data_IF_519029150763
#
_entry.id   IF_519029150763
#
_cell.length_a   1.000
_cell.length_b   1.000
_cell.length_c   1.000
_cell.angle_alpha   90.00
_cell.angle_beta   90.00
_cell.angle_gamma   90.00
#
_symmetry.space_group_name_H-M   'P 1'
#
loop_
_entity.id
_entity.type
_entity.pdbx_description
1 polymer ?
#
# COMPACT_ATOMS: atom_id res chain seq x y z
N UNK A 1 12.79 9.90 -12.36
CA UNK A 1 12.00 9.87 -14.01
C UNK A 1 11.26 11.01 -14.37
N UNK A 2 11.30 11.89 -14.60
CA UNK A 2 9.79 12.94 -15.11
C UNK A 2 9.90 12.68 -16.38
N UNK A 3 9.13 12.33 -17.60
CA UNK A 3 8.49 13.03 -18.90
C UNK A 3 7.79 14.63 -19.17
N UNK A 4 8.35 14.95 -19.52
CA UNK A 4 7.83 16.14 -19.68
C UNK A 4 7.52 16.33 -21.50
N UNK A 5 6.48 17.04 -21.51
CA UNK A 5 6.23 17.33 -23.56
C UNK A 5 5.58 18.32 -23.35
N UNK A 6 6.30 19.50 -23.14
CA UNK A 6 5.49 21.06 -23.77
C UNK A 6 5.29 21.16 -25.00
N UNK A 7 4.39 22.03 -25.29
CA UNK A 7 4.45 23.03 -26.28
C UNK A 7 4.55 23.26 -27.39
N UNK A 8 3.10 23.61 -28.29
CA UNK A 8 3.11 24.77 -28.65
C UNK A 8 2.64 24.39 -30.16
N UNK A 9 1.45 25.79 -30.53
CA UNK A 9 1.21 27.12 -31.51
C UNK A 9 0.18 27.99 -31.50
N UNK A 10 0.32 29.48 -31.96
CA UNK A 10 -0.80 30.34 -31.49
C UNK A 10 -1.32 30.36 -32.54
N UNK A 11 -2.11 31.07 -32.25
CA UNK A 11 -3.40 31.98 -33.54
C UNK A 11 -3.99 32.96 -32.70
N UNK A 12 -4.25 34.25 -33.40
CA UNK A 12 -4.59 35.21 -33.03
C UNK A 12 -5.76 35.51 -33.95
N UNK A 13 -7.11 36.38 -33.52
CA UNK A 13 -7.36 37.79 -33.47
C UNK A 13 -7.92 37.87 -35.21
N UNK A 14 -8.81 38.00 -35.62
CA UNK A 14 -9.79 39.39 -35.28
C UNK A 14 -11.26 39.37 -35.18
N UNK A 15 -12.11 40.76 -34.65
CA UNK A 15 -13.30 40.36 -35.06
C UNK A 15 -13.01 42.27 -35.89
N UNK A 16 -14.04 42.53 -37.21
CA UNK A 16 -14.83 43.29 -37.24
C UNK A 16 -16.39 43.14 -38.08
N UNK A 17 -17.53 43.95 -37.61
CA UNK A 17 -18.25 44.71 -38.86
C UNK A 17 -19.62 44.90 -38.28
N UNK A 18 -19.80 45.85 -37.89
CA UNK A 18 -21.43 46.28 -38.13
C UNK A 18 -21.59 46.80 -39.52
N UNK A 19 -23.11 46.72 -40.67
CA UNK A 19 -22.58 47.11 -42.01
C UNK A 19 -24.69 47.24 -41.78
N UNK A 20 -24.62 48.76 -41.65
CA UNK A 20 -26.03 49.19 -42.01
C UNK A 20 -25.59 49.94 -44.01
N UNK A 21 -26.67 49.58 -44.24
CA UNK A 21 -27.00 50.42 -46.36
C UNK A 21 -28.12 49.75 -46.60
N UNK A 22 -29.24 50.68 -46.39
CA UNK A 22 -29.77 51.74 -46.98
C UNK A 22 -30.45 51.88 -48.17
N UNK A 23 -31.87 52.39 -48.42
CA UNK A 23 -32.70 51.70 -49.55
C UNK A 23 -32.80 52.83 -50.88
N UNK A 24 -33.03 51.94 -51.98
CA UNK A 24 -33.11 52.62 -53.06
C UNK A 24 -34.65 53.13 -53.08
N UNK A 25 -34.60 54.07 -53.45
CA UNK A 25 -36.51 54.68 -54.19
C UNK A 25 -35.90 54.41 -55.60
N UNK A 26 -37.30 53.49 -56.18
CA UNK A 26 -37.16 53.64 -57.32
C UNK A 26 -38.85 53.59 -58.10
N UNK A 27 -39.07 54.79 -58.37
CA UNK A 27 -40.71 55.24 -59.27
C UNK A 27 -40.52 54.36 -60.72
N UNK A 28 -41.76 54.21 -61.31
CA UNK A 28 -42.62 53.81 -62.00
C UNK A 28 -42.95 52.59 -62.55
N UNK A 29 -44.13 52.15 -62.47
CA UNK A 29 -44.94 52.52 -63.44
C UNK A 29 -46.56 51.73 -63.50
N UNK A 30 -47.47 52.46 -63.62
CA UNK A 30 -48.87 51.92 -63.96
C UNK A 30 -49.21 51.16 -65.07
N UNK A 31 -49.87 50.13 -64.88
CA UNK A 31 -50.39 49.04 -66.13
C UNK A 31 -51.92 48.30 -65.49
N UNK A 32 -52.32 47.68 -65.88
CA UNK A 32 -53.66 47.66 -66.22
C UNK A 32 -54.75 46.95 -65.87
N UNK A 33 -55.66 47.53 -65.47
CA UNK A 33 -56.46 45.96 -64.82
C UNK A 33 -56.85 44.86 -65.41
N UNK A 34 -56.38 43.89 -65.73
CA UNK A 34 -56.79 42.40 -65.82
C UNK A 34 -57.62 42.17 -65.29
N UNK A 35 -58.84 41.69 -65.90
CA UNK A 35 -60.46 41.27 -65.75
C UNK A 35 -59.57 40.25 -65.12
N UNK A 36 -60.33 39.19 -63.73
CA UNK A 36 -60.27 38.24 -63.25
C UNK A 36 -60.90 36.94 -63.82
N UNK A 37 -59.40 35.85 -64.34
CA UNK A 37 -59.93 34.68 -65.19
C UNK A 37 -60.77 34.16 -64.32
N UNK A 38 -61.74 33.02 -64.49
CA UNK A 38 -62.50 31.91 -63.20
C UNK A 38 -61.23 31.37 -62.89
N UNK A 39 -61.29 31.39 -61.67
CA UNK A 39 -60.80 29.90 -60.70
C UNK A 39 -60.67 28.78 -61.14
N UNK A 40 -59.77 27.90 -62.01
CA UNK A 40 -59.73 26.94 -62.15
C UNK A 40 -59.81 25.98 -60.80
N UNK A 41 -60.91 25.18 -60.62
CA UNK A 41 -61.35 23.94 -59.94
C UNK A 41 -60.67 23.23 -59.78
N UNK A 42 -59.44 23.69 -58.82
CA UNK A 42 -58.53 22.09 -58.34
C UNK A 42 -58.93 21.07 -57.46
N UNK A 43 -59.97 20.37 -58.45
CA UNK A 43 -60.28 18.81 -58.23
C UNK A 43 -59.12 18.19 -57.51
N UNK A 44 -58.96 17.55 -56.75
CA UNK A 44 -58.08 16.52 -55.69
C UNK A 44 -57.93 16.41 -54.64
N UNK A 45 -57.33 17.14 -54.10
CA UNK A 45 -56.59 17.05 -52.72
C UNK A 45 -57.07 17.63 -50.93
N UNK A 46 -57.90 18.39 -51.54
CA UNK A 46 -58.56 19.28 -50.73
C UNK A 46 -59.84 18.35 -49.61
N UNK A 47 -59.80 17.27 -49.71
CA UNK A 47 -61.16 16.80 -48.64
C UNK A 47 -60.08 16.71 -47.70
N UNK A 48 -60.73 17.00 -46.18
CA UNK A 48 -59.96 16.62 -44.89
C UNK A 48 -60.04 15.02 -44.70
N UNK A 49 -58.90 14.84 -44.44
CA UNK A 49 -58.54 13.42 -43.91
C UNK A 49 -59.70 12.45 -42.94
N UNK A 50 -60.28 11.84 -43.43
CA UNK A 50 -61.11 11.34 -42.72
C UNK A 50 -61.09 10.86 -41.17
N UNK A 51 -62.25 10.99 -40.53
CA UNK A 51 -62.24 11.29 -38.68
C UNK A 51 -61.07 9.97 -38.18
N UNK A 52 -61.30 9.04 -38.91
CA UNK A 52 -60.84 7.77 -37.79
C UNK A 52 -59.13 7.82 -38.67
N UNK A 53 -58.70 8.09 -39.74
CA UNK A 53 -57.30 8.40 -40.18
C UNK A 53 -56.59 9.34 -38.95
N UNK A 54 -57.04 10.35 -38.51
CA UNK A 54 -56.55 11.19 -37.59
C UNK A 54 -56.52 10.53 -36.21
N UNK A 55 -57.78 9.57 -36.10
CA UNK A 55 -57.82 9.08 -34.46
C UNK A 55 -56.86 8.41 -34.94
N UNK A 56 -56.47 7.43 -35.68
CA UNK A 56 -55.76 6.04 -35.76
C UNK A 56 -54.05 6.67 -35.28
N UNK A 57 -54.07 7.70 -36.06
CA UNK A 57 -52.69 8.75 -36.54
C UNK A 57 -52.19 8.97 -34.89
N UNK A 58 -53.55 10.11 -34.25
CA UNK A 58 -52.72 9.94 -32.53
C UNK A 58 -52.32 8.80 -31.74
N UNK A 59 -53.57 7.97 -31.93
CA UNK A 59 -53.23 6.20 -31.42
C UNK A 59 -52.22 6.08 -31.63
N UNK A 60 -51.52 6.06 -32.73
CA UNK A 60 -49.85 5.19 -33.05
C UNK A 60 -49.20 6.43 -32.36
N UNK A 61 -49.37 7.93 -32.18
CA UNK A 61 -48.33 8.37 -31.74
C UNK A 61 -48.04 8.28 -30.27
N UNK A 62 -48.94 8.48 -29.18
CA UNK A 62 -48.98 7.99 -28.20
C UNK A 62 -48.97 6.51 -27.91
N UNK A 63 -49.07 5.71 -28.52
CA UNK A 63 -48.65 4.32 -28.35
C UNK A 63 -47.33 4.47 -28.52
N UNK A 64 -46.72 5.25 -29.54
CA UNK A 64 -45.44 4.55 -29.76
C UNK A 64 -44.58 5.60 -28.72
N UNK A 65 -44.97 6.70 -28.41
CA UNK A 65 -44.07 7.02 -26.83
C UNK A 65 -44.14 6.84 -26.18
N UNK A 66 -45.66 5.94 -25.59
CA UNK A 66 -45.65 5.16 -24.34
C UNK A 66 -44.61 3.90 -24.15
N UNK A 67 -44.64 2.95 -25.74
CA UNK A 67 -43.82 2.02 -25.85
C UNK A 67 -41.99 2.43 -25.84
N UNK A 68 -41.80 3.45 -26.65
CA UNK A 68 -40.33 4.21 -26.02
C UNK A 68 -40.38 4.84 -24.86
N UNK A 69 -41.06 5.23 -23.84
CA UNK A 69 -41.09 4.92 -22.62
C UNK A 69 -41.03 4.00 -21.69
N UNK A 70 -41.84 2.80 -21.82
CA UNK A 70 -41.96 1.74 -21.42
C UNK A 70 -40.59 0.53 -21.93
N UNK A 71 -40.26 0.73 -22.91
CA UNK A 71 -39.21 -0.14 -23.57
C UNK A 71 -37.90 0.25 -22.87
N UNK A 72 -37.68 1.22 -22.60
CA UNK A 72 -36.07 2.00 -21.73
C UNK A 72 -35.54 1.22 -20.88
N UNK A 73 -35.14 0.51 -20.58
CA UNK A 73 -34.62 0.09 -19.01
C UNK A 73 -33.73 1.85 -18.18
N UNK A 74 -33.86 2.72 -19.24
CA UNK A 74 -32.90 3.64 -19.11
C UNK A 74 -34.11 5.02 -19.01
N UNK A 75 -34.44 5.53 -17.53
CA UNK A 75 -35.85 6.51 -18.03
C UNK A 75 -35.12 7.96 -18.78
N UNK A 76 -33.54 7.90 -18.74
CA UNK A 76 -33.27 9.14 -19.01
C UNK A 76 -33.34 9.02 -20.71
N UNK A 77 -33.05 7.90 -21.22
CA UNK A 77 -33.13 7.33 -22.87
C UNK A 77 -34.23 7.26 -23.32
N UNK A 78 -35.50 6.88 -22.38
CA UNK A 78 -36.85 7.28 -22.56
C UNK A 78 -37.22 8.57 -22.82
N UNK A 79 -36.78 8.95 -22.23
CA UNK A 79 -37.20 10.42 -22.37
C UNK A 79 -37.00 11.23 -23.72
N UNK A 80 -35.42 11.05 -23.66
CA UNK A 80 -34.79 11.80 -24.63
C UNK A 80 -35.19 11.02 -25.94
N UNK A 81 -35.58 9.62 -26.11
CA UNK A 81 -36.22 8.91 -27.16
C UNK A 81 -37.68 9.91 -27.70
N UNK A 82 -38.28 9.65 -26.49
CA UNK A 82 -39.17 10.65 -26.77
C UNK A 82 -39.81 12.09 -27.16
N UNK A 83 -38.34 12.75 -26.77
CA UNK A 83 -38.40 13.94 -27.00
C UNK A 83 -37.85 14.09 -28.41
N UNK A 84 -37.12 13.14 -28.74
CA UNK A 84 -36.39 13.51 -30.51
C UNK A 84 -37.42 12.76 -31.45
N UNK A 85 -38.42 12.11 -30.86
CA UNK A 85 -39.91 11.58 -31.76
C UNK A 85 -40.63 12.68 -31.64
N UNK A 86 -41.17 13.73 -30.59
CA UNK A 86 -41.41 14.57 -30.85
C UNK A 86 -41.49 16.06 -31.59
N UNK A 87 -40.20 15.76 -31.45
CA UNK A 87 -40.11 16.70 -32.75
C UNK A 87 -39.60 16.47 -33.81
N UNK A 88 -39.14 15.49 -33.89
CA UNK A 88 -39.41 14.84 -36.05
C UNK A 88 -41.08 14.93 -36.16
N UNK A 89 -41.59 14.27 -35.03
CA UNK A 89 -43.32 14.94 -35.52
C UNK A 89 -43.65 16.06 -35.46
N UNK A 90 -42.95 17.13 -35.16
CA UNK A 90 -43.56 18.38 -35.02
C UNK A 90 -42.91 18.73 -36.31
N UNK A 91 -41.55 18.31 -36.61
CA UNK A 91 -41.10 18.81 -38.03
C UNK A 91 -42.17 18.59 -39.33
N UNK A 92 -42.34 16.87 -38.98
CA UNK A 92 -43.34 16.33 -40.43
C UNK A 92 -44.52 17.18 -40.68
N UNK A 93 -45.23 17.92 -38.74
CA UNK A 93 -46.46 18.30 -39.24
C UNK A 93 -46.21 19.78 -39.87
N UNK A 94 -45.36 20.48 -39.34
CA UNK A 94 -44.91 21.93 -40.09
C UNK A 94 -44.80 21.57 -41.49
N UNK A 95 -44.37 20.53 -42.11
CA UNK A 95 -43.68 20.47 -43.50
C UNK A 95 -45.24 20.47 -44.06
N UNK A 96 -46.02 19.33 -43.41
CA UNK A 96 -47.49 19.17 -44.03
C UNK A 96 -48.21 20.35 -44.33
N UNK A 97 -48.51 21.25 -42.90
CA UNK A 97 -48.81 22.42 -43.03
C UNK A 97 -48.39 23.64 -44.08
N UNK A 98 -47.11 23.51 -44.34
CA UNK A 98 -46.91 24.04 -45.42
C UNK A 98 -47.61 24.02 -46.36
N UNK A 99 -46.89 22.97 -46.87
CA UNK A 99 -48.08 22.01 -48.41
C UNK A 99 -48.92 22.10 -48.34
N UNK A 100 -49.95 22.16 -47.53
CA UNK A 100 -50.90 22.54 -47.42
C UNK A 100 -51.48 23.90 -47.30
N UNK A 101 -50.73 24.71 -46.88
CA UNK A 101 -51.15 26.03 -47.09
C UNK A 101 -50.93 26.65 -48.49
N UNK A 102 -49.55 26.11 -49.33
CA UNK A 102 -49.68 26.40 -50.60
C UNK A 102 -50.60 25.59 -51.68
N UNK A 103 -51.11 24.38 -50.91
CA UNK A 103 -52.26 23.88 -51.92
C UNK A 103 -53.65 24.13 -51.78
N UNK A 104 -53.67 25.62 -50.94
CA UNK A 104 -54.82 25.85 -51.08
C UNK A 104 -55.62 25.91 -50.06
N UNK A 105 -54.54 25.58 -48.77
CA UNK A 105 -55.56 25.77 -47.14
C UNK A 105 -55.48 27.52 -46.92
N UNK A 106 -54.73 28.37 -47.21
CA UNK A 106 -54.49 29.94 -46.88
C UNK A 106 -55.52 30.41 -48.30
N UNK A 107 -56.33 29.98 -48.99
CA UNK A 107 -57.46 30.49 -50.18
C UNK A 107 -58.19 31.42 -49.30
N UNK A 108 -58.12 32.80 -49.76
CA UNK A 108 -59.14 32.78 -48.83
C UNK A 108 -61.04 32.77 -49.20
N UNK A 109 -61.36 31.04 -50.03
CA UNK A 109 -62.80 31.09 -49.97
C UNK A 109 -63.01 29.45 -48.81
N UNK A 110 -61.38 29.38 -48.09
CA UNK A 110 -61.77 28.22 -47.12
C UNK A 110 -62.21 28.72 -46.04
N UNK A 111 -63.50 28.78 -45.64
CA UNK A 111 -64.34 29.17 -44.28
C UNK A 111 -63.49 28.54 -42.75
N UNK A 112 -63.24 27.20 -43.36
CA UNK A 112 -62.02 26.92 -41.57
C UNK A 112 -60.57 27.39 -41.90
N UNK A 113 -60.13 27.81 -42.47
CA UNK A 113 -58.89 28.19 -42.50
C UNK A 113 -58.24 28.58 -41.28
N UNK A 114 -58.83 29.63 -40.56
CA UNK A 114 -58.33 29.79 -39.25
C UNK A 114 -58.19 29.13 -37.88
N UNK A 115 -59.32 28.26 -38.34
CA UNK A 115 -59.28 26.93 -37.19
C UNK A 115 -58.04 25.95 -37.52
N UNK A 116 -57.86 25.67 -38.64
CA UNK A 116 -57.21 24.51 -39.31
C UNK A 116 -55.73 25.18 -38.68
N UNK A 117 -55.50 26.65 -39.12
CA UNK A 117 -54.10 27.18 -38.91
C UNK A 117 -53.50 27.11 -37.37
N UNK A 118 -54.94 27.61 -35.98
CA UNK A 118 -55.19 27.29 -34.95
C UNK A 118 -54.54 25.99 -34.47
N UNK A 119 -55.43 24.81 -34.76
CA UNK A 119 -55.36 23.54 -34.47
C UNK A 119 -53.88 23.43 -34.95
N UNK A 120 -53.61 23.37 -36.17
CA UNK A 120 -52.11 22.92 -36.74
C UNK A 120 -51.04 23.45 -35.59
N UNK A 121 -50.94 24.56 -35.54
CA UNK A 121 -50.02 25.66 -35.05
C UNK A 121 -49.95 25.10 -33.70
N UNK A 122 -51.13 25.25 -32.61
CA UNK A 122 -51.41 24.72 -31.39
C UNK A 122 -50.24 23.08 -30.84
N UNK A 123 -51.38 21.74 -31.45
CA UNK A 123 -49.99 20.60 -31.94
C UNK A 123 -48.70 21.08 -32.09
N UNK A 124 -47.92 21.47 -33.00
CA UNK A 124 -47.11 21.99 -33.45
C UNK A 124 -45.94 22.45 -32.23
N UNK A 125 -46.92 23.85 -31.88
CA UNK A 125 -46.27 24.41 -30.67
C UNK A 125 -45.90 23.58 -29.39
N UNK A 126 -47.24 22.72 -29.10
CA UNK A 126 -47.12 21.66 -27.85
C UNK A 126 -46.09 20.52 -28.32
N UNK A 127 -45.94 20.28 -29.41
CA UNK A 127 -44.45 19.11 -29.23
C UNK A 127 -43.55 19.88 -29.42
N UNK A 128 -42.90 20.92 -29.77
CA UNK A 128 -41.50 21.55 -30.10
C UNK A 128 -41.16 22.19 -28.29
N UNK A 129 -42.97 22.24 -27.65
CA UNK A 129 -42.40 22.75 -26.23
C UNK A 129 -42.25 21.78 -25.15
N UNK A 130 -42.89 20.54 -25.50
CA UNK A 130 -42.43 19.49 -24.83
C UNK A 130 -41.34 18.18 -25.41
N UNK A 131 -40.57 18.62 -26.29
CA UNK A 131 -39.55 18.12 -26.88
C UNK A 131 -38.15 19.07 -26.14
N UNK A 132 -38.23 20.65 -26.34
CA UNK A 132 -37.71 21.45 -25.75
C UNK A 132 -37.78 21.05 -24.08
N UNK A 133 -38.36 21.15 -23.42
CA UNK A 133 -38.16 20.60 -21.86
C UNK A 133 -37.92 19.31 -21.86
N UNK A 134 -37.84 18.45 -22.55
CA UNK A 134 -37.13 17.08 -22.75
C UNK A 134 -35.69 17.22 -22.59
N UNK A 135 -35.20 17.87 -23.73
CA UNK A 135 -34.11 18.19 -23.97
C UNK A 135 -33.29 19.02 -23.12
N UNK A 136 -33.83 19.80 -22.35
CA UNK A 136 -33.43 20.91 -21.18
C UNK A 136 -33.10 19.79 -20.11
N UNK A 137 -34.47 19.24 -20.00
CA UNK A 137 -34.21 18.31 -17.87
C UNK A 137 -33.83 16.89 -18.09
N UNK A 138 -33.34 16.69 -19.28
CA UNK A 138 -31.94 15.44 -19.42
C UNK A 138 -30.56 15.28 -18.76
N UNK A 139 -30.31 16.29 -17.92
CA UNK A 139 -29.46 16.21 -16.97
C UNK A 139 -29.69 16.27 -15.66
N UNK A 140 -30.79 16.59 -15.05
CA UNK A 140 -31.53 16.17 -13.84
C UNK A 140 -32.57 14.71 -13.91
N UNK A 141 -33.14 14.30 -15.20
CA UNK A 141 -33.22 13.10 -15.23
C UNK A 141 -32.14 12.28 -15.00
N UNK A 142 -31.07 12.07 -15.28
CA UNK A 142 -29.72 11.20 -15.08
C UNK A 142 -29.44 11.97 -13.40
N UNK A 143 -29.55 12.74 -13.32
CA UNK A 143 -29.18 12.94 -11.62
C UNK A 143 -30.10 12.53 -10.83
N UNK A 144 -31.51 11.96 -11.10
CA UNK A 144 -32.97 11.43 -10.46
C UNK A 144 -32.62 9.86 -10.09
N UNK A 145 -32.37 9.23 -11.66
CA UNK A 145 -31.94 8.22 -12.12
C UNK A 145 -30.67 7.07 -11.58
N UNK A 146 -29.68 7.95 -11.19
CA UNK A 146 -28.48 8.00 -10.45
C UNK A 146 -28.47 7.79 -9.03
N UNK A 147 -29.36 8.87 -8.21
CA UNK A 147 -29.99 8.43 -6.92
C UNK A 147 -30.79 7.51 -6.53
N UNK A 148 -31.27 7.21 -7.41
CA UNK A 148 -32.31 5.61 -7.40
C UNK A 148 -31.41 4.21 -7.06
N UNK A 149 -30.30 4.90 -8.24
CA UNK A 149 -29.75 3.47 -8.50
C UNK A 149 -28.42 3.12 -7.42
N UNK A 150 -27.65 4.38 -6.82
CA UNK A 150 -27.07 4.83 -5.53
C UNK A 150 -28.21 4.14 -4.48
N UNK A 151 -29.32 4.30 -3.87
CA UNK A 151 -30.37 3.73 -3.09
C UNK A 151 -30.60 2.30 -3.34
N UNK A 152 -30.52 1.78 -4.11
CA UNK A 152 -30.24 0.41 -4.69
C UNK A 152 -28.77 -0.59 -4.61
N UNK A 153 -27.57 0.12 -4.17
CA UNK A 153 -26.44 0.11 -4.65
C UNK A 153 -25.90 -0.43 -5.54
N UNK A 154 -26.06 -0.18 -6.49
CA UNK A 154 -25.65 0.21 -8.04
C UNK A 154 -25.05 0.84 -8.46
N UNK A 155 -23.49 0.58 -7.53
CA UNK A 155 -22.97 1.91 -7.46
C UNK A 155 -22.37 2.24 -8.65
N UNK A 156 -21.92 1.39 -9.65
CA UNK A 156 -21.36 1.45 -11.44
C UNK A 156 -21.72 1.82 -11.90
N UNK A 157 -23.50 2.19 -11.84
CA UNK A 157 -24.78 2.13 -12.47
C UNK A 157 -25.07 3.70 -12.28
N UNK A 158 -25.03 4.67 -10.89
CA UNK A 158 -25.27 5.20 -9.81
C UNK A 158 -24.13 6.44 -10.76
N UNK A 159 -23.00 5.95 -10.71
CA UNK A 159 -21.83 6.91 -11.24
C UNK A 159 -21.62 7.40 -12.83
N UNK A 160 -22.35 6.22 -13.70
CA UNK A 160 -22.35 6.55 -14.70
C UNK A 160 -23.60 7.23 -14.82
N UNK A 161 -24.65 7.20 -14.37
CA UNK A 161 -25.71 8.04 -14.66
C UNK A 161 -25.23 9.71 -14.26
N UNK A 162 -24.85 9.69 -13.02
CA UNK A 162 -24.11 11.04 -12.27
C UNK A 162 -23.25 11.63 -13.46
N UNK A 163 -22.28 10.91 -14.30
CA UNK A 163 -21.90 11.67 -15.36
C UNK A 163 -22.35 11.77 -16.59
N UNK A 164 -23.05 11.25 -16.93
CA UNK A 164 -24.41 11.42 -18.15
C UNK A 164 -24.91 12.26 -17.69
N UNK A 165 -25.01 12.69 -16.36
CA UNK A 165 -25.50 14.26 -16.36
C UNK A 165 -25.06 14.98 -16.25
N UNK A 166 -23.59 15.15 -16.17
CA UNK A 166 -22.53 16.09 -17.01
C UNK A 166 -21.41 16.67 -14.94
N UNK A 167 -21.94 15.46 -14.50
CA UNK A 167 -21.66 15.82 -13.40
C UNK A 167 -19.85 15.32 -13.27
N UNK A 168 -18.54 15.36 -12.73
CA UNK A 168 -17.26 15.25 -12.77
C UNK A 168 -16.42 15.64 -11.68
N UNK A 169 -15.24 15.14 -11.41
CA UNK A 169 -14.09 15.17 -10.46
C UNK A 169 -13.95 16.93 -11.17
N UNK A 170 -12.85 17.76 -10.44
CA UNK A 170 -12.99 17.41 -9.05
C UNK A 170 -14.51 18.10 -7.88
N UNK A 171 -15.24 18.39 -8.71
CA UNK A 171 -16.42 19.75 -7.94
C UNK A 171 -17.63 19.08 -7.73
N UNK A 172 -17.72 17.43 -8.28
CA UNK A 172 -18.82 16.64 -7.77
C UNK A 172 -19.18 16.31 -6.81
N UNK A 173 -20.18 16.48 -5.65
CA UNK A 173 -20.57 15.90 -4.57
C UNK A 173 -21.04 14.85 -4.56
N UNK A 174 -21.56 14.30 -5.16
CA UNK A 174 -22.86 13.23 -5.32
C UNK A 174 -22.52 11.93 -6.15
N UNK A 175 -21.54 11.84 -7.05
CA UNK A 175 -19.90 11.43 -7.24
C UNK A 175 -19.14 11.28 -6.39
N UNK A 176 -18.26 11.75 -5.42
CA UNK A 176 -17.82 11.69 -3.87
C UNK A 176 -18.58 10.98 -3.25
N UNK A 177 -19.80 12.14 -2.92
CA UNK A 177 -20.38 10.58 -1.78
C UNK A 177 -20.50 9.35 -2.34
N UNK A 178 -20.78 9.16 -3.66
CA UNK A 178 -20.76 7.96 -4.15
C UNK A 178 -19.96 6.71 -3.78
N UNK A 179 -18.87 7.25 -4.31
CA UNK A 179 -17.59 6.42 -3.93
C UNK A 179 -17.50 6.27 -2.54
N UNK A 180 -17.43 7.13 -1.45
CA UNK A 180 -17.64 6.66 -0.25
C UNK A 180 -18.56 5.73 0.16
N UNK A 181 -20.05 6.05 0.24
CA UNK A 181 -20.86 4.64 0.35
C UNK A 181 -20.65 3.56 -0.69
N UNK A 182 -19.78 3.36 -1.59
CA UNK A 182 -19.79 1.93 -2.46
C UNK A 182 -18.22 1.64 -1.23
N UNK A 183 -17.44 2.18 -0.98
CA UNK A 183 -16.16 1.65 0.10
C UNK A 183 -16.97 1.49 0.77
N UNK A 184 -17.48 2.17 1.86
CA UNK A 184 -18.24 1.76 2.95
C UNK A 184 -19.24 0.09 2.87
N UNK A 185 -19.82 0.22 1.38
CA UNK A 185 -20.58 -1.21 1.33
C UNK A 185 -19.68 -2.53 0.95
N UNK A 186 -18.36 -2.24 0.25
CA UNK A 186 -17.57 -2.97 0.16
C UNK A 186 -16.57 -3.76 1.63
N UNK A 187 -16.36 -2.51 2.39
CA UNK A 187 -15.80 -2.41 3.61
C UNK A 187 -16.53 -3.54 4.95
N UNK A 188 -17.86 -2.94 4.39
CA UNK A 188 -18.79 -4.06 5.96
C UNK A 188 -18.83 -5.56 4.82
N UNK A 189 -18.37 -5.83 3.94
CA UNK A 189 -18.60 -7.24 3.41
C UNK A 189 -16.78 -7.43 2.95
N UNK A 190 -16.26 -7.07 3.68
CA UNK A 190 -14.93 -7.57 4.12
C UNK A 190 -14.17 -7.25 3.11
N UNK A 191 -14.26 -6.64 2.14
CA UNK A 191 -13.37 -6.80 0.89
C UNK A 191 -12.74 -4.99 0.62
N UNK A 192 -11.91 -5.14 1.72
CA UNK A 192 -11.12 -3.83 2.28
C UNK A 192 -10.16 -3.35 1.30
N UNK A 193 -9.46 -4.28 0.58
CA UNK A 193 -8.56 -3.72 -0.61
C UNK A 193 -9.18 -2.72 -1.72
N UNK A 194 -10.63 -3.36 -2.37
CA UNK A 194 -11.36 -2.78 -3.13
C UNK A 194 -12.32 -1.38 -2.53
N UNK A 195 -11.97 -1.65 -1.03
CA UNK A 195 -13.29 -0.34 -0.15
C UNK A 195 -12.27 0.74 -0.51
N UNK A 196 -10.66 0.44 0.17
CA UNK A 196 -9.71 1.20 0.64
C UNK A 196 -9.32 2.08 -1.04
N UNK A 197 -9.67 1.88 -2.47
CA UNK A 197 -9.04 1.98 -3.58
C UNK A 197 -10.39 3.29 -4.10
N UNK A 198 -11.74 2.83 -3.14
CA UNK A 198 -12.53 3.89 -3.71
C UNK A 198 -12.83 5.36 -2.88
N UNK A 199 -11.89 4.95 -1.32
CA UNK A 199 -12.07 6.51 -0.70
C UNK A 199 -10.70 7.37 -1.56
N UNK A 200 -9.52 6.43 -1.54
CA UNK A 200 -8.54 6.92 -2.73
C UNK A 200 -9.02 7.72 -3.55
N UNK A 201 -10.14 7.33 -4.43
CA UNK A 201 -10.48 8.23 -5.51
C UNK A 201 -10.89 9.51 -5.41
N UNK A 202 -12.15 9.73 -3.79
CA UNK A 202 -12.93 10.83 -3.45
C UNK A 202 -11.24 11.64 -3.00
N UNK A 203 -10.40 10.76 -2.28
CA UNK A 203 -9.20 12.03 -1.22
C UNK A 203 -8.26 12.45 -2.52
N UNK A 204 -8.20 11.93 -3.48
CA UNK A 204 -6.98 12.50 -5.05
C UNK A 204 -7.91 13.01 -5.54
N UNK A 205 -9.30 12.32 -6.25
CA UNK A 205 -9.83 13.39 -8.02
C UNK A 205 -10.56 14.55 -6.73
N UNK A 206 -11.30 13.81 -5.52
CA UNK A 206 -12.55 15.11 -5.02
C UNK A 206 -12.00 16.14 -4.07
N UNK A 207 -10.76 16.56 -4.36
CA UNK A 207 -10.28 17.24 -3.25
C UNK A 207 -10.57 18.72 -2.90
N UNK A 208 -11.32 18.98 -3.79
CA UNK A 208 -12.18 19.95 -3.73
C UNK A 208 -13.51 20.28 -2.60
N UNK A 209 -13.63 18.84 -2.66
CA UNK A 209 -15.01 18.59 -2.19
C UNK A 209 -14.65 18.08 -0.21
N UNK A 210 -14.52 18.98 0.78
CA UNK A 210 -14.12 18.80 2.02
C UNK A 210 -14.80 17.57 2.81
N UNK A 211 -15.92 18.04 3.01
CA UNK A 211 -16.45 17.18 3.38
C UNK A 211 -16.75 15.79 3.05
N UNK A 212 -16.37 15.32 1.91
CA UNK A 212 -16.63 13.95 0.97
C UNK A 212 -14.96 13.92 1.79
N UNK A 213 -14.19 14.40 1.20
CA UNK A 213 -12.34 14.07 1.64
C UNK A 213 -12.36 13.30 2.69
N UNK A 214 -13.51 14.22 3.78
CA UNK A 214 -13.02 14.03 5.50
C UNK A 214 -13.92 13.01 5.37
N UNK A 215 -14.91 12.52 5.16
CA UNK A 215 -15.61 11.34 5.44
C UNK A 215 -14.82 10.26 4.35
N UNK A 216 -14.65 10.02 3.54
CA UNK A 216 -13.33 9.25 2.96
C UNK A 216 -12.30 8.77 3.32
N UNK A 217 -11.52 9.81 4.55
CA UNK A 217 -10.02 9.62 5.27
C UNK A 217 -10.56 8.99 6.42
N UNK A 218 -11.81 9.23 7.01
CA UNK A 218 -12.38 8.53 8.43
C UNK A 218 -12.76 7.47 8.11
N UNK A 219 -13.74 6.99 6.75
CA UNK A 219 -13.85 5.43 6.64
C UNK A 219 -12.79 4.27 6.04
N UNK A 220 -11.47 4.87 5.59
CA UNK A 220 -10.39 4.27 5.04
C UNK A 220 -9.76 3.86 6.10
N UNK A 221 -9.58 4.89 7.23
CA UNK A 221 -8.72 3.89 8.84
C UNK A 221 -9.39 3.48 9.21
N UNK A 222 -10.90 3.60 8.86
CA UNK A 222 -11.67 2.42 9.79
C UNK A 222 -11.77 1.07 8.96
N UNK A 223 -11.90 1.08 7.78
CA UNK A 223 -11.24 0.33 7.05
C UNK A 223 -10.05 -0.48 7.10
N UNK A 224 -9.09 -0.06 7.48
CA UNK A 224 -7.67 -0.59 7.59
C UNK A 224 -7.83 -1.55 8.97
N UNK A 225 -8.96 -0.73 9.98
CA UNK A 225 -9.01 -1.25 11.30
C UNK A 225 -9.53 -2.53 11.56
N UNK A 226 -10.57 -3.12 10.70
CA UNK A 226 -11.69 -3.70 10.18
C UNK A 226 -11.10 -4.70 9.65
N UNK A 227 -10.11 -4.82 9.01
CA UNK A 227 -8.86 -5.33 8.25
C UNK A 227 -8.25 -5.97 8.92
N UNK A 228 -7.67 -4.69 9.82
CA UNK A 228 -6.30 -5.98 11.10
C UNK A 228 -6.71 -6.59 11.94
N UNK A 229 -8.46 -5.92 12.17
CA UNK A 229 -8.98 -7.08 13.17
C UNK A 229 -9.66 -8.29 12.75
N UNK A 230 -9.89 -8.47 11.07
CA UNK A 230 -10.34 -9.75 10.46
C UNK A 230 -8.99 -10.59 10.37
N UNK A 231 -7.80 -10.06 10.36
CA UNK A 231 -6.53 -11.03 10.23
C UNK A 231 -5.97 -11.30 11.75
N UNK A 232 -6.44 -10.81 12.32
CA UNK A 232 -5.78 -11.05 13.46
C UNK A 232 -6.92 -12.11 14.04
N UNK A 233 -8.03 -12.09 13.98
CA UNK A 233 -9.18 -13.41 14.07
C UNK A 233 -8.71 -14.80 13.24
N UNK A 234 -7.84 -14.17 11.91
CA UNK A 234 -7.23 -15.89 11.18
C UNK A 234 -6.03 -15.59 11.43
N UNK A 235 -5.45 -15.53 12.80
CA UNK A 235 -4.09 -15.57 13.16
C UNK A 235 -2.88 -15.09 11.64
N UNK A 236 -3.76 -14.12 11.24
CA UNK A 236 -2.47 -13.36 9.85
C UNK A 236 -1.66 -12.39 10.92
N UNK A 237 -0.83 -12.93 11.83
CA UNK A 237 -0.28 -11.45 12.81
C UNK A 237 0.66 -10.40 11.83
N UNK A 238 0.88 -11.01 10.65
CA UNK A 238 1.60 -10.52 9.88
C UNK A 238 1.43 -9.26 8.88
N UNK A 239 0.09 -10.00 8.49
CA UNK A 239 -1.25 -8.72 7.57
C UNK A 239 -1.75 -7.94 8.46
N UNK A 240 -2.16 -8.30 9.88
CA UNK A 240 -2.80 -7.81 10.97
C UNK A 240 -1.77 -6.47 11.50
N UNK A 241 -0.75 -6.49 11.50
CA UNK A 241 0.24 -5.87 12.22
C UNK A 241 0.37 -4.54 11.10
N UNK A 242 0.56 -5.02 9.62
CA UNK A 242 0.77 -3.60 8.53
C UNK A 242 -0.53 -3.52 8.33
N UNK A 243 -1.45 -3.62 8.37
CA UNK A 243 -3.06 -2.88 7.72
C UNK A 243 -3.45 -2.31 9.32
N UNK A 244 -2.76 -2.26 10.41
CA UNK A 244 -2.96 -1.49 11.64
C UNK A 244 -2.21 -0.14 11.68
N UNK A 245 -0.56 -0.61 10.99
CA UNK A 245 -0.03 0.29 10.81
C UNK A 245 -0.12 1.25 9.39
N UNK A 246 -0.79 0.86 8.34
CA UNK A 246 -1.67 2.00 7.51
C UNK A 246 -2.32 2.19 8.19
N UNK A 247 -3.11 1.69 8.68
CA UNK A 247 -4.34 3.39 9.47
C UNK A 247 -3.48 3.99 10.53
N UNK A 248 -2.63 3.50 11.45
CA UNK A 248 -1.63 4.43 12.42
C UNK A 248 -0.64 5.50 11.49
N UNK A 249 -0.13 5.26 10.04
CA UNK A 249 0.35 6.19 9.50
C UNK A 249 -0.33 7.34 8.75
N UNK A 250 -1.16 7.38 8.61
CA UNK A 250 -2.13 7.96 7.77
C UNK A 250 -2.00 9.36 8.60
N UNK A 251 -2.14 10.35 7.62
CA UNK A 251 -1.62 11.76 8.06
C UNK A 251 -3.04 12.19 8.89
N UNK A 252 -4.35 11.47 8.65
CA UNK A 252 -5.99 12.13 8.99
C UNK A 252 -6.32 10.73 9.99
N UNK A 253 -5.41 9.96 10.71
CA UNK A 253 -5.99 9.03 11.70
C UNK A 253 -5.92 10.02 13.18
N UNK A 254 -7.04 10.35 12.84
CA UNK A 254 -7.99 10.98 14.33
C UNK A 254 -7.45 10.33 15.50
N UNK A 255 -7.74 11.04 16.65
CA UNK A 255 -7.28 10.83 17.77
C UNK A 255 -8.32 9.45 18.83
N UNK A 256 -9.57 9.35 17.42
CA UNK A 256 -10.53 8.10 17.97
C UNK A 256 -9.91 6.83 17.39
N UNK A 257 -9.70 7.22 15.91
CA UNK A 257 -8.75 6.04 14.96
C UNK A 257 -7.66 5.81 15.79
N UNK A 258 -6.49 6.39 16.23
CA UNK A 258 -5.57 5.80 17.03
C UNK A 258 -5.82 5.59 18.38
N UNK A 259 -6.85 5.86 19.12
CA UNK A 259 -7.11 5.01 20.74
C UNK A 259 -7.86 3.77 19.83
N UNK A 260 -8.16 3.58 18.71
CA UNK A 260 -8.93 2.33 18.68
C UNK A 260 -7.83 1.73 18.02
N UNK A 261 -6.97 1.72 17.24
CA UNK A 261 -5.77 1.23 15.81
C UNK A 261 -4.24 0.70 16.96
N UNK A 262 -4.30 1.58 17.84
CA UNK A 262 -3.03 1.39 18.65
C UNK A 262 -2.75 -0.09 19.56
N UNK A 263 -4.12 -0.30 20.57
CA UNK A 263 -4.03 -1.31 21.13
C UNK A 263 -4.25 -2.61 20.33
N UNK A 264 -4.32 -2.74 19.37
CA UNK A 264 -4.45 -3.56 18.08
C UNK A 264 -3.58 -4.06 17.58
N UNK A 265 -2.94 -3.05 17.30
CA UNK A 265 -1.37 -2.97 16.56
C UNK A 265 -0.32 -3.60 17.64
N UNK A 266 -0.47 -3.03 18.84
CA UNK A 266 0.20 -3.62 20.23
C UNK A 266 0.28 -5.42 19.97
N UNK A 267 -1.27 -5.51 20.34
CA UNK A 267 -1.49 -7.10 20.22
C UNK A 267 -0.79 -7.82 19.18
N UNK A 268 -1.28 -7.03 17.49
CA UNK A 268 -0.66 -7.87 16.24
C UNK A 268 0.74 -7.93 16.53
N UNK A 269 1.58 -6.82 16.93
CA UNK A 269 2.78 -6.76 16.90
C UNK A 269 3.35 -8.30 17.99
N UNK A 270 2.84 -8.22 19.02
CA UNK A 270 3.05 -9.21 20.42
C UNK A 270 3.10 -10.85 19.79
N UNK A 271 1.51 -11.00 19.03
CA UNK A 271 1.51 -12.48 18.74
C UNK A 271 1.82 -12.55 17.25
N UNK A 272 2.95 -11.39 16.41
CA UNK A 272 3.75 -11.76 15.28
C UNK A 272 4.70 -12.35 15.96
N UNK A 273 5.35 -11.49 17.22
CA UNK A 273 6.57 -12.13 18.04
C UNK A 273 6.83 -13.73 18.45
N UNK A 274 5.33 -13.97 19.33
CA UNK A 274 5.21 -15.37 19.52
C UNK A 274 5.61 -15.99 18.48
N UNK A 275 4.57 -15.93 17.44
CA UNK A 275 4.58 -16.78 16.11
C UNK A 275 5.87 -17.19 15.76
N UNK A 276 6.88 -15.77 15.00
CA UNK A 276 8.23 -15.94 14.72
C UNK A 276 8.75 -16.85 15.80
N UNK A 277 8.70 -16.95 17.30
CA UNK A 277 9.53 -17.45 18.13
C UNK A 277 9.17 -19.03 17.96
N UNK A 278 7.85 -19.08 18.03
CA UNK A 278 7.03 -20.91 17.69
C UNK A 278 7.98 -21.49 16.51
N UNK A 279 8.25 -20.27 15.41
CA UNK A 279 8.81 -20.89 14.28
C UNK A 279 10.77 -21.47 13.98
N UNK A 280 11.13 -20.55 15.56
CA UNK A 280 12.66 -20.41 15.55
C UNK A 280 13.34 -19.41 14.75
N UNK A 281 12.66 -18.43 14.41
CA UNK A 281 12.89 -16.87 13.58
C UNK A 281 13.41 -16.20 14.31
N UNK A 282 14.01 -16.19 15.34
CA UNK A 282 14.74 -15.50 16.61
C UNK A 282 15.15 -13.86 16.40
N UNK A 283 15.91 -13.59 15.65
CA UNK A 283 16.16 -12.39 15.20
C UNK A 283 14.73 -11.54 14.76
N UNK A 284 13.73 -11.90 13.71
CA UNK A 284 12.45 -11.55 13.42
C UNK A 284 11.46 -11.31 14.72
N UNK A 285 11.93 -12.63 15.38
CA UNK A 285 10.95 -12.49 16.99
C UNK A 285 11.26 -11.43 17.41
N UNK A 286 12.68 -11.27 17.83
CA UNK A 286 13.38 -9.99 18.68
C UNK A 286 12.45 -8.22 18.07
N UNK A 287 13.05 -8.53 17.01
CA UNK A 287 12.55 -7.26 15.95
C UNK A 287 11.02 -6.59 16.26
N UNK A 288 9.99 -7.99 16.52
CA UNK A 288 8.60 -7.48 16.65
C UNK A 288 8.32 -7.30 17.92
N UNK A 289 9.40 -8.12 18.88
CA UNK A 289 8.90 -7.17 20.34
C UNK A 289 9.93 -6.00 20.94
N UNK A 290 10.60 -5.96 19.90
CA UNK A 290 10.99 -4.67 19.95
C UNK A 290 10.45 -3.16 19.62
N UNK A 291 9.61 -3.12 18.62
CA UNK A 291 8.24 -2.69 18.49
C UNK A 291 7.44 -2.69 18.65
N UNK A 292 6.87 -3.93 19.99
CA UNK A 292 5.87 -3.25 21.06
C UNK A 292 6.54 -2.72 22.26
N UNK A 293 7.93 -2.58 22.60
CA UNK A 293 8.66 -1.84 23.38
C UNK A 293 8.49 -0.23 22.75
N UNK A 294 9.31 -0.53 21.71
CA UNK A 294 9.38 1.13 21.49
C UNK A 294 8.41 1.61 21.15
N UNK A 295 7.26 1.40 20.15
CA UNK A 295 6.22 2.02 20.02
C UNK A 295 5.03 2.07 20.72
N UNK A 296 4.93 0.89 21.67
CA UNK A 296 3.63 0.79 22.67
C UNK A 296 4.50 0.39 24.06
N UNK A 297 5.05 1.45 24.70
CA UNK A 297 5.48 1.13 25.79
C UNK A 297 4.57 0.99 26.95
N UNK A 298 3.44 1.76 27.07
CA UNK A 298 2.17 1.45 27.69
C UNK A 298 1.03 0.86 27.97
N UNK A 299 1.56 -0.25 26.82
CA UNK A 299 0.28 -1.36 26.31
C UNK A 299 0.52 -2.31 27.29
N UNK A 300 -0.22 -3.56 28.09
CA UNK A 300 -0.14 -4.45 28.26
C UNK A 300 0.44 -5.85 27.54
N UNK A 301 0.81 -5.64 26.42
CA UNK A 301 1.68 -6.14 26.03
C UNK A 301 3.40 -5.87 26.03
N UNK A 302 3.86 -4.78 26.31
CA UNK A 302 4.84 -4.80 26.57
C UNK A 302 4.98 -4.97 28.21
N UNK A 303 4.59 -4.81 29.28
CA UNK A 303 4.81 -5.08 30.60
C UNK A 303 5.05 -7.17 30.08
N UNK A 304 3.87 -7.65 29.22
CA UNK A 304 4.17 -9.48 28.89
C UNK A 304 4.96 -9.84 28.68
N UNK A 305 5.63 -9.15 27.26
CA UNK A 305 6.93 -9.69 26.78
C UNK A 305 8.13 -10.33 27.22
N UNK A 306 8.28 -9.38 27.95
CA UNK A 306 9.37 -9.87 28.88
C UNK A 306 10.23 -11.06 29.10
N UNK A 307 9.48 -11.91 29.55
CA UNK A 307 10.06 -13.37 29.25
C UNK A 307 9.67 -14.25 27.50
N UNK A 308 9.19 -13.63 26.51
CA UNK A 308 8.82 -13.70 25.74
C UNK A 308 10.03 -13.59 24.77
N UNK A 309 10.46 -12.37 25.31
CA UNK A 309 11.81 -11.64 24.93
C UNK A 309 13.01 -12.09 24.85
N UNK A 310 13.02 -12.47 26.36
CA UNK A 310 14.25 -13.43 26.83
C UNK A 310 14.59 -14.64 26.08
N UNK A 311 13.52 -15.42 25.50
CA UNK A 311 13.76 -16.72 24.87
C UNK A 311 13.80 -16.56 23.57
N UNK A 312 13.51 -15.61 23.23
CA UNK A 312 14.28 -14.91 21.35
C UNK A 312 15.49 -14.47 20.98
N UNK A 313 15.43 -13.88 22.44
CA UNK A 313 16.84 -12.94 22.69
C UNK A 313 18.34 -14.72 23.03
N UNK A 314 17.79 -15.27 23.82
CA UNK A 314 19.01 -16.53 24.21
C UNK A 314 19.09 -17.22 22.69
N UNK A 315 17.75 -17.58 22.04
CA UNK A 315 17.77 -18.22 20.82
C UNK A 315 17.81 -17.74 19.98
N UNK A 316 18.40 -16.45 19.91
CA UNK A 316 19.24 -16.02 18.88
C UNK A 316 20.63 -15.75 19.06
N UNK A 317 20.91 -15.74 20.77
CA UNK A 317 22.45 -15.73 20.40
C UNK A 317 22.79 -17.24 20.73
N UNK A 318 22.45 -17.60 20.56
CA UNK A 318 22.92 -19.21 20.39
C UNK A 318 23.12 -19.50 18.87
N UNK A 319 21.83 -19.20 18.02
CA UNK A 319 22.02 -19.22 16.69
C UNK A 319 23.70 -18.29 16.49
N UNK A 320 23.48 -16.82 16.75
CA UNK A 320 25.13 -16.39 16.27
C UNK A 320 25.92 -16.99 16.89
N UNK A 321 26.21 -17.67 18.05
CA UNK A 321 27.35 -18.82 18.39
C UNK A 321 27.71 -19.48 17.46
N UNK A 322 26.93 -20.73 16.95
CA UNK A 322 27.43 -21.56 16.04
C UNK A 322 27.67 -20.99 15.03
N UNK A 323 27.63 -19.53 14.14
CA UNK A 323 27.64 -18.91 13.20
C UNK A 323 28.98 -18.11 13.21
N UNK A 324 29.04 -17.32 13.59
CA UNK A 324 30.24 -16.78 14.34
C UNK A 324 30.41 -16.15 15.81
N UNK A 325 30.92 -16.22 16.83
CA UNK A 325 30.59 -16.54 18.11
C UNK A 325 30.66 -15.24 18.55
N UNK A 326 31.86 -14.30 18.00
CA UNK A 326 31.73 -12.80 18.55
C UNK A 326 30.53 -12.11 18.44
N UNK A 327 29.78 -12.41 17.49
CA UNK A 327 28.24 -12.39 17.52
C UNK A 327 27.23 -12.32 18.34
N UNK A 328 27.49 -13.57 18.84
CA UNK A 328 26.79 -14.14 20.47
C UNK A 328 26.88 -13.16 21.58
N UNK A 329 28.27 -12.45 22.01
CA UNK A 329 28.75 -12.13 22.85
C UNK A 329 27.85 -10.86 23.07
N UNK A 330 27.41 -9.66 22.67
CA UNK A 330 26.46 -9.05 22.68
C UNK A 330 24.86 -9.44 22.90
N UNK A 331 24.83 -10.09 22.72
CA UNK A 331 23.40 -10.78 22.54
C UNK A 331 23.24 -11.62 24.02
N UNK A 332 23.67 -11.91 24.46
CA UNK A 332 23.78 -12.68 25.36
C UNK A 332 24.37 -11.39 26.78
N UNK A 333 25.32 -10.31 26.94
CA UNK A 333 25.57 -9.50 27.56
C UNK A 333 24.28 -8.98 27.77
N UNK A 334 23.36 -8.46 26.45
CA UNK A 334 21.77 -8.18 26.82
C UNK A 334 21.08 -8.77 27.58
N UNK A 335 21.24 -10.24 27.44
CA UNK A 335 20.40 -10.92 28.31
C UNK A 335 20.83 -10.47 29.52
N UNK A 336 22.25 -10.79 29.89
CA UNK A 336 22.36 -10.96 31.47
C UNK A 336 22.10 -9.45 32.37
N UNK A 337 21.82 -8.69 31.43
CA UNK A 337 21.87 -7.10 31.79
C UNK A 337 20.68 -6.52 32.22
N UNK A 338 19.38 -6.87 31.04
CA UNK A 338 18.50 -6.54 31.25
C UNK A 338 17.25 -8.15 31.11
N UNK A 339 18.05 -8.84 31.54
CA UNK A 339 16.33 -10.30 31.22
C UNK A 339 17.96 -10.83 32.45
N UNK A 340 18.25 -10.27 34.07
CA UNK A 340 18.99 -11.01 34.65
C UNK A 340 17.75 -11.73 35.58
N UNK A 341 16.45 -11.38 35.80
CA UNK A 341 15.26 -11.63 36.66
C UNK A 341 15.13 -13.06 36.11
N UNK A 342 15.03 -13.32 34.20
CA UNK A 342 14.69 -14.67 33.87
C UNK A 342 15.34 -15.80 33.54
N UNK A 343 14.99 -17.18 33.89
CA UNK A 343 15.64 -18.07 33.68
C UNK A 343 16.71 -17.80 32.69
N UNK A 344 16.38 -17.26 31.22
CA UNK A 344 17.42 -17.24 30.03
C UNK A 344 18.26 -15.98 30.51
N UNK A 345 18.38 -15.04 31.21
CA UNK A 345 19.08 -14.23 31.39
C UNK A 345 20.42 -14.56 32.31
N UNK A 346 19.64 -15.37 33.63
CA UNK A 346 20.54 -16.04 34.50
C UNK A 346 21.80 -17.35 33.61
N UNK A 347 20.82 -17.57 32.57
CA UNK A 347 21.72 -18.75 31.55
C UNK A 347 22.99 -17.98 30.94
N UNK A 348 22.51 -16.87 30.70
CA UNK A 348 23.19 -16.15 29.60
C UNK A 348 24.31 -15.63 30.74
N UNK A 349 23.92 -14.88 31.96
CA UNK A 349 24.99 -14.87 32.65
C UNK A 349 26.15 -15.95 33.23
N UNK A 350 25.69 -17.19 33.52
CA UNK A 350 26.08 -17.99 33.32
C UNK A 350 27.39 -18.70 32.30
N UNK A 351 26.64 -18.32 30.96
CA UNK A 351 27.46 -18.51 29.79
C UNK A 351 28.48 -18.30 29.61
N UNK A 352 28.11 -16.24 29.94
CA UNK A 352 29.46 -15.29 29.83
C UNK A 352 30.50 -15.57 31.09
N UNK A 353 30.19 -16.26 31.88
CA UNK A 353 31.08 -16.34 32.73
C UNK A 353 32.23 -17.81 32.82
N UNK A 354 31.65 -18.27 32.06
CA UNK A 354 32.08 -19.88 31.66
C UNK A 354 33.59 -19.77 31.51
N UNK A 355 34.37 -20.44 31.80
CA UNK A 355 35.89 -21.13 31.02
C UNK A 355 35.71 -21.66 29.43
N UNK A 356 36.86 -20.77 28.89
CA UNK A 356 36.93 -21.38 27.55
C UNK A 356 37.62 -22.17 27.23
N UNK A 357 37.90 -23.42 26.23
CA UNK A 357 38.63 -23.93 25.47
C UNK A 357 39.46 -23.17 24.79
N UNK A 358 40.91 -23.57 25.05
CA UNK A 358 42.17 -23.39 24.16
C UNK A 358 43.19 -23.94 23.83
N UNK A 359 42.80 -24.13 21.82
CA UNK A 359 43.43 -24.63 21.01
C UNK A 359 44.81 -24.62 20.36
N UNK A 360 45.74 -25.28 19.65
CA UNK A 360 46.18 -24.92 18.59
C UNK A 360 47.17 -26.29 18.31
N UNK A 361 47.86 -25.27 17.36
CA UNK A 361 48.89 -26.59 16.36
C UNK A 361 50.12 -26.16 16.45
N UNK A 362 51.01 -27.08 16.51
CA UNK A 362 52.64 -26.92 16.30
C UNK A 362 52.77 -27.57 14.58
N UNK A 363 52.99 -26.71 13.63
CA UNK A 363 53.28 -26.96 12.56
C UNK A 363 54.88 -28.32 12.66
N UNK A 364 56.05 -27.83 13.45
CA UNK A 364 57.69 -28.28 12.91
C UNK A 364 57.40 -29.41 13.65
N UNK A 365 58.05 -30.37 13.46
CA UNK A 365 58.63 -31.76 13.97
C UNK A 365 58.70 -31.63 15.57
N UNK A 366 57.57 -32.21 16.39
CA UNK A 366 57.38 -32.43 17.38
C UNK A 366 58.57 -33.30 18.14
N UNK A 367 59.05 -33.02 19.23
CA UNK A 367 60.23 -33.87 20.05
C UNK A 367 59.30 -35.15 20.26
N UNK A 368 59.64 -36.59 19.98
CA UNK A 368 59.34 -37.71 20.26
C UNK A 368 60.19 -38.33 21.81
N UNK A 369 59.44 -39.14 21.92
CA UNK A 369 59.75 -40.19 23.45
C UNK A 369 61.45 -40.25 22.83
N UNK A 370 61.40 -41.14 21.77
CA UNK A 370 62.62 -41.52 21.17
C UNK A 370 63.79 -40.50 21.25
N UNK A 371 63.61 -39.59 21.49
CA UNK A 371 64.55 -38.08 21.45
C UNK A 371 64.99 -37.89 22.64
N UNK A 372 64.94 -38.83 23.75
CA UNK A 372 64.75 -38.95 25.23
C UNK A 372 64.09 -37.95 26.43
N UNK A 373 62.93 -37.73 25.40
CA UNK A 373 62.04 -36.75 26.26
C UNK A 373 60.77 -37.22 26.55
N UNK A 374 59.91 -36.89 27.86
CA UNK A 374 59.11 -37.43 28.17
C UNK A 374 58.03 -37.41 28.15
N UNK A 375 57.65 -35.68 28.23
CA UNK A 375 56.17 -34.93 27.56
C UNK A 375 56.47 -33.95 26.81
N UNK A 376 56.13 -33.50 25.45
CA UNK A 376 55.75 -32.31 25.16
C UNK A 376 54.85 -31.88 25.58
N UNK A 377 54.81 -30.41 25.93
CA UNK A 377 53.86 -29.53 26.73
C UNK A 377 53.51 -28.21 26.16
N UNK A 378 52.59 -27.53 25.96
CA UNK A 378 51.87 -25.99 26.04
C UNK A 378 51.59 -25.56 27.56
N UNK A 379 52.11 -24.74 27.44
CA UNK A 379 51.52 -23.65 29.11
C UNK A 379 51.50 -22.67 28.79
N UNK A 380 50.41 -22.25 29.74
CA UNK A 380 49.45 -20.51 29.85
C UNK A 380 49.66 -20.05 30.70
N UNK A 381 50.85 -19.06 30.36
CA UNK A 381 50.99 -18.11 32.03
C UNK A 381 49.94 -16.58 31.72
N UNK A 382 49.75 -16.83 32.97
CA UNK A 382 48.68 -15.18 33.07
C UNK A 382 49.54 -13.89 32.75
N UNK A 383 49.02 -13.33 32.33
CA UNK A 383 49.68 -11.69 32.56
C UNK A 383 51.54 -11.95 32.48
N UNK A 384 51.70 -12.46 31.57
CA UNK A 384 53.56 -12.42 32.45
C UNK A 384 54.13 -11.31 32.05
N UNK A 385 55.33 -10.70 32.75
CA UNK A 385 55.77 -9.50 32.16
C UNK A 385 57.07 -10.00 32.03
N UNK A 386 57.86 -9.31 30.71
CA UNK A 386 59.17 -9.25 30.07
C UNK A 386 60.54 -9.61 30.75
N UNK A 387 60.05 -8.78 31.87
CA UNK A 387 61.57 -8.23 33.24
C UNK A 387 61.53 -9.84 33.97
N UNK A 388 60.89 -10.63 33.89
CA UNK A 388 60.12 -12.04 35.08
C UNK A 388 61.86 -12.78 34.89
N UNK A 389 62.49 -13.07 36.42
CA UNK A 389 63.60 -14.02 36.37
C UNK A 389 63.42 -15.32 35.95
N UNK A 390 64.17 -16.38 35.55
CA UNK A 390 63.83 -17.58 35.43
C UNK A 390 63.22 -18.24 36.76
N UNK A 391 63.51 -17.78 38.23
CA UNK A 391 62.82 -18.45 39.55
C UNK A 391 61.30 -17.92 39.27
N UNK A 392 61.11 -17.00 38.81
CA UNK A 392 59.88 -16.36 39.02
C UNK A 392 58.97 -17.01 37.67
N UNK A 393 59.18 -17.11 36.62
CA UNK A 393 58.78 -18.11 35.63
C UNK A 393 58.99 -19.53 35.72
N UNK A 394 59.58 -19.73 36.46
CA UNK A 394 59.16 -21.50 36.82
C UNK A 394 58.28 -21.41 38.07
N UNK A 395 58.47 -20.58 39.05
CA UNK A 395 57.26 -20.30 39.84
C UNK A 395 55.76 -20.20 39.47
N UNK A 396 55.74 -19.36 38.06
CA UNK A 396 54.56 -19.31 37.52
C UNK A 396 54.24 -20.46 36.71
N UNK A 397 54.53 -20.97 36.08
CA UNK A 397 55.29 -22.46 35.07
C UNK A 397 53.96 -23.17 36.05
N UNK A 398 54.83 -23.49 37.48
CA UNK A 398 54.27 -24.93 37.78
C UNK A 398 52.84 -24.38 38.71
N UNK A 399 52.53 -23.40 38.47
CA UNK A 399 51.15 -23.06 38.58
C UNK A 399 50.18 -22.96 37.48
N UNK A 400 50.85 -22.88 36.45
CA UNK A 400 50.25 -22.64 35.07
C UNK A 400 49.06 -23.95 34.55
N UNK A 401 48.11 -23.62 33.57
CA UNK A 401 47.65 -24.63 33.30
C UNK A 401 48.20 -25.59 32.04
N UNK A 402 48.35 -26.77 31.91
CA UNK A 402 49.37 -27.56 31.08
C UNK A 402 48.41 -27.82 29.83
N UNK A 403 48.92 -28.42 28.26
CA UNK A 403 48.26 -29.54 28.06
C UNK A 403 49.37 -29.93 27.24
N UNK A 404 49.27 -31.29 26.80
CA UNK A 404 50.41 -32.53 26.13
C UNK A 404 50.09 -31.68 25.14
N UNK A 405 50.91 -32.13 24.12
CA UNK A 405 50.75 -31.72 22.44
C UNK A 405 50.86 -32.93 22.37
N UNK A 406 50.32 -33.48 21.40
CA UNK A 406 50.27 -34.70 20.55
C UNK A 406 51.52 -34.66 19.62
N UNK A 407 51.54 -35.81 19.00
CA UNK A 407 52.75 -36.79 18.57
C UNK A 407 52.29 -35.88 16.55
N UNK A 408 50.94 -35.30 16.68
CA UNK A 408 50.46 -34.52 15.42
C UNK A 408 50.72 -32.91 15.63
N UNK A 409 51.09 -32.04 16.26
CA UNK A 409 51.08 -30.86 16.63
C UNK A 409 50.15 -30.40 17.72
N UNK A 410 49.04 -30.91 17.71
CA UNK A 410 47.69 -30.16 18.40
C UNK A 410 47.93 -30.51 19.84
N UNK A 411 47.56 -29.43 20.87
CA UNK A 411 47.04 -29.49 21.73
C UNK A 411 45.96 -28.44 22.30
N UNK A 412 45.17 -29.64 23.22
CA UNK A 412 43.81 -28.70 24.22
C UNK A 412 43.64 -28.62 25.00
N UNK A 413 44.06 -27.44 26.23
CA UNK A 413 43.76 -27.00 27.27
C UNK A 413 42.43 -27.66 28.23
N UNK A 414 42.38 -27.73 29.56
CA UNK A 414 40.49 -27.60 29.88
C UNK A 414 40.92 -26.04 29.89
N UNK A 415 39.32 -26.26 29.94
CA UNK A 415 38.49 -24.90 29.94
C UNK A 415 39.41 -23.78 30.68
N UNK A 416 39.75 -23.00 30.27
CA UNK A 416 40.60 -21.53 31.28
C UNK A 416 39.33 -20.44 31.19
N UNK A 417 39.79 -19.51 32.83
CA UNK A 417 38.98 -18.79 32.41
C UNK A 417 39.42 -17.33 31.77
N UNK A 418 38.93 -16.27 31.63
CA UNK A 418 38.44 -15.39 30.61
C UNK A 418 39.80 -14.63 31.15
N UNK A 419 41.15 -14.06 30.20
CA UNK A 419 41.97 -13.34 30.37
C UNK A 419 43.14 -13.34 29.53
N UNK A 420 43.95 -12.35 29.57
CA UNK A 420 45.08 -12.99 28.83
C UNK A 420 46.05 -13.57 29.03
N UNK A 421 46.94 -14.62 28.61
CA UNK A 421 47.92 -15.44 29.03
C UNK A 421 48.93 -15.68 27.53
N UNK A 422 50.18 -15.73 27.90
CA UNK A 422 51.07 -16.44 27.20
C UNK A 422 51.45 -17.68 27.31
N UNK A 423 51.39 -18.08 25.47
CA UNK A 423 51.94 -19.15 25.36
C UNK A 423 53.55 -19.58 25.35
N UNK A 424 54.01 -20.52 26.24
CA UNK A 424 54.84 -21.40 26.32
C UNK A 424 54.90 -22.71 26.48
N UNK A 425 55.90 -23.16 25.64
CA UNK A 425 56.01 -24.84 24.97
C UNK A 425 57.34 -25.26 25.31
N UNK A 426 57.36 -26.48 25.74
CA UNK A 426 58.74 -27.31 26.62
C UNK A 426 58.63 -28.76 26.64
N UNK A 427 59.47 -29.36 26.85
CA UNK A 427 59.62 -30.50 27.50
C UNK A 427 60.11 -30.53 28.95
N UNK A 428 59.61 -32.02 29.51
CA UNK A 428 60.23 -33.03 30.31
C UNK A 428 61.41 -33.42 30.04
N UNK A 429 62.49 -34.00 30.69
CA UNK A 429 63.07 -34.98 30.60
C UNK A 429 63.49 -36.13 32.22
N UNK A 430 63.75 -37.65 32.08
CA UNK A 430 63.39 -38.63 32.74
C UNK A 430 64.18 -37.93 34.09
N UNK A 431 65.32 -36.98 34.47
CA UNK A 431 66.28 -36.97 35.35
C UNK A 431 64.67 -35.47 36.37
N UNK A 432 63.91 -35.21 35.57
CA UNK A 432 63.51 -34.14 36.06
C UNK A 432 63.83 -32.28 35.70
N UNK A 433 64.47 -32.52 34.78
CA UNK A 433 64.85 -31.51 34.54
C UNK A 433 63.94 -31.01 33.52
N UNK A 434 63.66 -29.47 33.32
CA UNK A 434 62.22 -28.88 32.03
C UNK A 434 62.86 -27.46 31.47
N UNK A 435 62.66 -27.81 30.33
CA UNK A 435 63.19 -26.72 29.31
C UNK A 435 62.12 -26.33 28.91
N UNK A 436 61.72 -24.81 28.56
CA UNK A 436 60.48 -23.94 28.08
C UNK A 436 61.29 -22.97 27.48
N UNK A 437 60.25 -22.83 26.07
CA UNK A 437 60.52 -21.36 25.45
C UNK A 437 59.33 -20.89 25.32
N UNK A 438 59.38 -19.47 25.14
CA UNK A 438 58.64 -18.11 24.23
C UNK A 438 59.29 -17.48 23.41
N UNK A 439 58.37 -17.08 22.40
CA UNK A 439 58.51 -16.16 21.81
C UNK A 439 58.03 -14.86 21.88
N UNK A 440 58.97 -13.59 21.62
CA UNK A 440 58.95 -12.05 21.88
C UNK A 440 59.03 -11.38 20.71
N UNK A 441 58.43 -10.33 20.46
CA UNK A 441 58.71 -9.57 19.25
C UNK A 441 59.93 -9.02 19.69
N UNK A 442 61.00 -9.15 18.67
CA UNK A 442 62.53 -8.22 19.35
C UNK A 442 62.29 -6.98 19.74
N UNK A 443 61.47 -5.85 18.62
CA UNK A 443 60.98 -4.65 19.37
C UNK A 443 60.27 -4.20 20.07
N UNK A 444 59.31 -4.81 20.59
CA UNK A 444 58.36 -4.21 21.57
C UNK A 444 58.40 -5.27 22.51
N UNK A 445 59.17 -6.32 23.16
CA UNK A 445 59.06 -7.45 24.29
C UNK A 445 57.88 -8.06 24.58
N UNK A 446 56.66 -7.69 23.33
CA UNK A 446 55.24 -8.61 23.36
C UNK A 446 55.91 -9.64 23.34
N UNK A 447 55.06 -10.65 23.61
CA UNK A 447 55.26 -12.33 23.22
C UNK A 447 54.03 -12.53 22.14
N UNK A 448 54.80 -13.14 21.20
CA UNK A 448 53.69 -13.69 19.96
C UNK A 448 52.86 -14.38 19.84
N UNK A 449 52.57 -15.12 21.13
CA UNK A 449 51.67 -16.14 20.99
C UNK A 449 50.83 -15.91 22.19
N UNK A 450 50.05 -14.87 22.32
CA UNK A 450 49.06 -14.35 23.65
C UNK A 450 47.69 -14.99 23.38
N UNK A 451 47.07 -15.59 23.97
CA UNK A 451 45.20 -16.15 24.78
C UNK A 451 45.05 -14.77 25.03
N UNK A 452 43.81 -13.88 24.26
CA UNK A 452 42.65 -12.85 24.36
C UNK A 452 41.66 -13.82 24.98
N UNK A 453 41.51 -14.81 26.04
CA UNK A 453 40.55 -15.82 26.02
C UNK A 453 38.96 -14.83 26.49
N UNK A 454 38.50 -14.90 25.48
CA UNK A 454 36.82 -13.78 25.84
C UNK A 454 35.99 -14.79 26.44
N UNK A 455 34.64 -14.13 26.31
CA UNK A 455 33.52 -14.45 27.23
C UNK A 455 32.66 -15.93 25.20
N UNK A 456 32.20 -16.93 25.98
CA UNK A 456 31.46 -17.58 25.29
C UNK A 456 32.48 -18.38 23.99
N UNK A 457 33.58 -17.84 23.65
CA UNK A 457 34.22 -18.57 22.80
C UNK A 457 35.55 -19.03 22.63
N UNK A 458 36.04 -20.52 22.33
CA UNK A 458 37.15 -21.04 21.89
C UNK A 458 38.46 -20.12 21.51
N UNK A 459 39.16 -20.34 22.53
CA UNK A 459 40.81 -19.74 21.71
C UNK A 459 41.26 -20.65 21.16
N UNK A 460 41.63 -20.29 19.44
CA UNK A 460 42.62 -21.35 19.30
C UNK A 460 43.74 -20.09 18.29
N UNK A 461 44.95 -20.57 19.08
CA UNK A 461 46.32 -19.83 18.27
C UNK A 461 46.50 -20.37 16.73
N UNK A 462 45.75 -21.19 16.42
CA UNK A 462 46.26 -21.76 14.87
C UNK A 462 47.32 -22.80 14.69
N UNK A 463 47.80 -22.55 13.50
CA UNK A 463 49.27 -22.58 13.05
C UNK A 463 50.15 -22.11 13.88
N UNK A 464 51.17 -23.04 14.42
CA UNK A 464 52.33 -22.15 15.02
C UNK A 464 53.90 -23.11 14.33
N UNK A 465 54.10 -21.93 13.71
CA UNK A 465 55.47 -22.08 13.08
C UNK A 465 56.55 -22.10 14.05
N UNK A 466 56.86 -22.78 14.95
CA UNK A 466 58.04 -22.63 15.89
C UNK A 466 58.44 -23.69 16.22
N UNK A 467 59.82 -24.25 16.28
CA UNK A 467 60.99 -25.04 16.67
C UNK A 467 60.57 -25.13 18.49
N UNK A 468 60.83 -26.20 18.81
CA UNK A 468 61.52 -27.07 20.09
C UNK A 468 63.00 -26.62 19.79
N UNK A 469 63.05 -25.98 20.88
CA UNK A 469 65.06 -25.79 20.85
C UNK A 469 64.99 -27.13 21.39
N UNK A 470 65.99 -27.73 21.30
CA UNK A 470 66.40 -29.48 21.21
C UNK A 470 68.08 -28.39 21.80
N UNK A 471 68.43 -28.84 22.66
CA UNK A 471 69.99 -28.65 22.65
C UNK A 471 70.82 -29.47 22.66
#
# INVERSE_FOLDING_TARGET
>A
MPLTIANLVNGIVPAPASVQANLPVGTYASMPTGTPLPASSSKGITRPLPLWAFILGIIAIIGGIITAFATGSDWAAGDLTAAIVAASIAVVLTLVLIVRSIAGMAARSNPHRLRQYISAGLIILVLFASSGTGLLIQNSMHSVQAHYMEGQKQWEGAIKQYELGGEKAPSSSDLARTYNEWGEDLSQKGIYGIAISRFDIVINEYASQQTQVDHAQQSESHAYIEWGKHDLKQHDYMAAASHLDMALNQTYCSAECRGEATPLTSTAYYNKAKFLLGLKEYQESVKAFEVVQSRFPQSPEAQQQHPDMSTALLGEGKQAKDIVCSDAVPIYQELAEKFADTPEGREAKMALSAPQPVVGHFIPDIPKASDGYLDVQAALIPDQSSDISDTEFYAQLDNAPTALVDSNGDFTFKPLKQGTYDLVWGFSRPDGSRTYTSTSIKNTNQYLYVAQIGPLCSFNFGEINEKFLTS
#
